data_IF_947667805148
#
_entry.id   IF_947667805148
#
_cell.length_a   1.000
_cell.length_b   1.000
_cell.length_c   1.000
_cell.angle_alpha   90.00
_cell.angle_beta   90.00
_cell.angle_gamma   90.00
#
_symmetry.space_group_name_H-M   'P 1'
#
loop_
_entity.id
_entity.type
_entity.pdbx_description
1 polymer ?
#
# COMPACT_ATOMS: atom_id res chain seq x y z
N UNK A 1 -30.11 4.97 -54.50
CA UNK A 1 -31.09 5.63 -53.64
C UNK A 1 -31.32 5.64 -51.92
N UNK A 2 -32.03 4.41 -51.49
CA UNK A 2 -31.96 3.92 -50.11
C UNK A 2 -31.08 4.52 -49.79
N UNK A 3 -29.69 4.53 -49.77
CA UNK A 3 -28.40 4.86 -49.13
C UNK A 3 -28.34 6.46 -48.97
N UNK A 4 -28.51 7.62 -49.87
CA UNK A 4 -28.47 8.36 -50.10
C UNK A 4 -29.47 9.20 -49.22
N UNK A 5 -30.66 8.87 -49.11
CA UNK A 5 -31.65 9.00 -48.01
C UNK A 5 -31.37 8.68 -46.54
N UNK A 6 -30.68 7.42 -46.29
CA UNK A 6 -30.06 7.28 -45.11
C UNK A 6 -29.12 8.19 -44.61
N UNK A 7 -27.50 8.25 -45.34
CA UNK A 7 -26.97 9.46 -45.44
C UNK A 7 -27.46 10.64 -44.84
N UNK A 8 -28.25 11.37 -45.68
CA UNK A 8 -28.96 12.82 -45.61
C UNK A 8 -29.76 12.69 -44.18
N UNK A 9 -30.46 11.60 -44.09
CA UNK A 9 -31.26 11.70 -42.56
C UNK A 9 -30.56 11.42 -41.47
N UNK A 10 -29.39 10.94 -41.32
CA UNK A 10 -28.38 10.68 -40.33
C UNK A 10 -27.68 12.00 -40.49
N UNK A 11 -27.25 12.61 -41.32
CA UNK A 11 -26.54 13.93 -41.01
C UNK A 11 -27.21 14.63 -40.64
N UNK A 12 -28.67 15.00 -40.91
CA UNK A 12 -29.64 16.18 -40.35
C UNK A 12 -29.84 15.89 -38.63
N UNK A 13 -29.92 14.33 -38.45
CA UNK A 13 -30.40 13.87 -37.00
C UNK A 13 -29.44 14.00 -36.21
N UNK A 14 -27.79 13.89 -36.69
CA UNK A 14 -26.70 13.95 -36.26
C UNK A 14 -26.82 15.69 -36.01
N UNK A 15 -26.92 16.09 -36.93
CA UNK A 15 -26.78 18.06 -36.43
C UNK A 15 -28.03 18.76 -35.27
N UNK A 16 -28.86 18.07 -35.56
CA UNK A 16 -30.04 18.36 -35.02
C UNK A 16 -29.28 17.73 -32.74
N UNK A 17 -28.79 17.06 -32.99
CA UNK A 17 -28.10 16.20 -31.52
C UNK A 17 -28.64 15.10 -31.04
N UNK A 18 -29.44 14.40 -32.26
CA UNK A 18 -30.12 13.22 -31.26
C UNK A 18 -29.11 11.85 -30.74
N UNK A 19 -28.17 11.91 -31.45
CA UNK A 19 -27.30 10.60 -31.18
C UNK A 19 -26.09 11.39 -30.33
N UNK A 20 -26.17 12.66 -29.69
CA UNK A 20 -24.93 13.27 -28.11
C UNK A 20 -25.51 11.84 -27.54
N UNK A 21 -24.21 11.31 -26.88
CA UNK A 21 -23.89 10.74 -25.84
C UNK A 21 -24.25 10.97 -24.41
N UNK A 22 -24.30 12.20 -24.38
CA UNK A 22 -24.96 12.84 -22.78
C UNK A 22 -26.61 13.12 -22.61
N UNK A 23 -27.33 12.38 -24.04
CA UNK A 23 -28.86 12.07 -23.61
C UNK A 23 -29.11 10.61 -23.00
N UNK A 24 -28.10 9.87 -23.75
CA UNK A 24 -27.82 8.27 -23.67
C UNK A 24 -28.12 8.10 -21.87
N UNK A 25 -29.27 7.13 -21.80
CA UNK A 25 -29.19 6.40 -20.52
C UNK A 25 -28.64 5.72 -20.18
N UNK A 26 -28.28 5.19 -18.89
CA UNK A 26 -27.63 4.24 -18.48
C UNK A 26 -28.19 2.61 -18.06
N UNK A 27 -27.97 1.77 -18.55
CA UNK A 27 -28.24 0.45 -18.52
C UNK A 27 -28.20 -0.03 -17.15
N UNK A 28 -30.00 -0.23 -16.68
CA UNK A 28 -29.56 -1.44 -15.38
C UNK A 28 -28.97 -2.29 -15.14
N UNK A 29 -28.04 -2.83 -14.19
CA UNK A 29 -27.19 -3.70 -14.16
C UNK A 29 -27.89 -5.38 -13.61
N UNK A 30 -29.43 -5.41 -13.11
CA UNK A 30 -30.13 -6.27 -12.37
C UNK A 30 -31.82 -5.89 -13.25
N UNK A 31 -31.94 -5.80 -14.47
CA UNK A 31 -33.73 -5.41 -15.01
C UNK A 31 -34.21 -6.64 -14.41
N UNK A 32 -35.18 -5.92 -13.90
CA UNK A 32 -36.53 -6.83 -13.27
C UNK A 32 -37.26 -6.60 -14.35
N UNK A 33 -37.85 -5.91 -14.91
CA UNK A 33 -38.90 -5.87 -16.20
C UNK A 33 -38.46 -5.63 -17.26
N UNK A 34 -38.18 -6.33 -18.06
CA UNK A 34 -38.01 -6.24 -19.58
C UNK A 34 -38.82 -5.88 -20.65
N UNK A 35 -38.61 -4.85 -21.31
CA UNK A 35 -40.05 -5.08 -22.98
C UNK A 35 -39.02 -5.47 -23.31
N UNK A 36 -39.64 -6.58 -24.78
CA UNK A 36 -39.23 -6.94 -25.88
C UNK A 36 -39.81 -5.88 -26.93
N UNK A 37 -39.69 -5.41 -27.51
CA UNK A 37 -40.47 -4.80 -29.16
C UNK A 37 -40.10 -5.66 -30.36
N UNK A 38 -40.82 -6.71 -30.68
CA UNK A 38 -40.80 -7.51 -31.99
C UNK A 38 -41.69 -8.18 -32.74
N UNK A 39 -41.62 -8.37 -33.52
CA UNK A 39 -42.52 -9.84 -34.37
C UNK A 39 -42.95 -10.83 -33.56
N UNK A 40 -44.03 -11.34 -33.16
CA UNK A 40 -44.19 -12.81 -32.66
C UNK A 40 -43.86 -13.36 -33.36
N UNK A 41 -44.00 -13.76 -34.35
CA UNK A 41 -43.84 -14.62 -35.68
C UNK A 41 -41.92 -14.77 -35.89
N UNK A 42 -41.35 -13.79 -35.07
CA UNK A 42 -39.84 -13.83 -35.75
C UNK A 42 -38.88 -14.63 -34.95
N UNK A 43 -38.43 -15.59 -35.96
CA UNK A 43 -37.17 -16.61 -35.42
C UNK A 43 -36.22 -15.96 -34.02
N UNK A 44 -36.23 -14.30 -34.25
CA UNK A 44 -35.23 -13.46 -32.99
C UNK A 44 -35.80 -13.54 -31.66
N UNK A 45 -37.23 -13.36 -31.87
CA UNK A 45 -37.53 -13.61 -30.11
C UNK A 45 -37.51 -15.26 -29.67
N UNK A 46 -37.72 -16.09 -30.62
CA UNK A 46 -37.42 -17.18 -30.49
C UNK A 46 -36.47 -17.57 -29.75
N UNK A 47 -35.23 -17.19 -30.20
CA UNK A 47 -33.59 -17.37 -30.16
C UNK A 47 -33.61 -16.75 -28.66
N UNK A 48 -34.13 -15.04 -28.59
CA UNK A 48 -34.24 -14.50 -27.12
C UNK A 48 -34.64 -15.14 -26.13
N UNK A 49 -35.65 -16.06 -26.16
CA UNK A 49 -36.26 -16.91 -25.45
C UNK A 49 -35.68 -18.08 -25.03
N UNK A 50 -35.05 -18.92 -26.15
CA UNK A 50 -34.64 -20.03 -25.85
C UNK A 50 -32.94 -19.39 -24.94
N UNK A 51 -32.23 -18.52 -25.09
CA UNK A 51 -31.58 -18.16 -24.73
C UNK A 51 -31.77 -17.92 -23.02
N UNK A 52 -32.87 -16.78 -22.67
CA UNK A 52 -33.22 -16.42 -21.42
C UNK A 52 -33.45 -18.17 -20.57
N UNK A 53 -34.08 -18.91 -21.65
CA UNK A 53 -34.09 -20.41 -20.61
C UNK A 53 -33.24 -20.69 -20.29
N UNK A 54 -32.34 -21.14 -21.54
CA UNK A 54 -30.87 -21.71 -21.26
C UNK A 54 -29.94 -21.58 -19.62
N UNK A 55 -29.95 -19.97 -20.30
CA UNK A 55 -29.05 -18.98 -19.14
C UNK A 55 -29.60 -18.90 -17.63
N UNK A 56 -31.11 -19.39 -17.55
CA UNK A 56 -31.34 -19.88 -16.39
C UNK A 56 -31.65 -18.47 -15.83
N UNK A 57 -32.15 -16.86 -16.64
CA UNK A 57 -32.53 -15.66 -16.74
C UNK A 57 -33.49 -15.45 -15.06
N UNK A 58 -33.67 -15.85 -14.21
CA UNK A 58 -34.39 -15.90 -13.23
C UNK A 58 -35.09 -14.66 -12.23
N UNK A 59 -34.11 -13.53 -12.81
CA UNK A 59 -34.07 -12.08 -11.79
C UNK A 59 -35.42 -11.29 -12.59
N UNK A 60 -35.93 -11.94 -14.10
CA UNK A 60 -36.47 -10.57 -15.01
C UNK A 60 -37.75 -11.29 -14.95
N UNK A 61 -38.40 -10.08 -15.32
CA UNK A 61 -39.99 -10.85 -16.25
C UNK A 61 -40.26 -10.05 -17.70
N UNK A 62 -40.52 -11.12 -17.99
CA UNK A 62 -40.66 -10.49 -19.91
C UNK A 62 -41.50 -10.53 -20.02
N UNK A 63 -41.92 -8.86 -21.40
CA UNK A 63 -43.02 -8.40 -21.60
C UNK A 63 -42.66 -8.33 -23.19
N UNK A 64 -43.63 -9.11 -24.03
CA UNK A 64 -43.84 -8.69 -25.39
C UNK A 64 -44.36 -7.84 -26.10
N UNK A 65 -44.26 -7.09 -26.87
CA UNK A 65 -45.12 -6.21 -27.57
C UNK A 65 -45.07 -6.79 -28.97
N UNK A 66 -45.66 -7.04 -29.36
CA UNK A 66 -45.79 -7.37 -30.49
C UNK A 66 -46.24 -6.04 -31.77
N UNK A 67 -44.95 -5.91 -32.67
CA UNK A 67 -44.79 -4.73 -33.90
C UNK A 67 -44.19 -5.43 -35.31
N UNK A 68 -44.85 -4.84 -35.93
CA UNK A 68 -44.26 -5.18 -37.37
C UNK A 68 -42.54 -4.75 -37.95
N UNK A 69 -41.67 -5.45 -37.84
CA UNK A 69 -40.17 -5.43 -37.90
C UNK A 69 -40.31 -5.48 -39.75
N UNK A 70 -41.11 -5.26 -40.38
CA UNK A 70 -40.41 -5.61 -42.26
C UNK A 70 -41.77 -4.59 -42.93
N UNK A 71 -41.44 -4.25 -43.91
CA UNK A 71 -42.52 -3.43 -44.83
C UNK A 71 -42.61 -2.04 -44.40
N UNK A 72 -43.25 -1.38 -45.22
CA UNK A 72 -43.49 0.25 -45.12
C UNK A 72 -44.39 0.70 -44.05
N UNK A 73 -45.67 -0.31 -43.23
CA UNK A 73 -46.23 -0.25 -42.22
C UNK A 73 -45.95 -0.37 -40.60
N UNK A 74 -43.99 -0.70 -41.01
CA UNK A 74 -43.09 -1.60 -39.94
C UNK A 74 -43.29 0.15 -38.97
N UNK A 75 -42.64 1.08 -38.99
CA UNK A 75 -42.16 2.39 -38.34
C UNK A 75 -43.71 2.95 -37.98
N UNK A 76 -45.11 2.83 -38.08
CA UNK A 76 -45.70 3.20 -37.12
C UNK A 76 -46.48 1.92 -36.34
N UNK A 77 -45.81 0.30 -36.66
CA UNK A 77 -46.14 -0.24 -35.65
C UNK A 77 -45.20 -0.48 -34.39
N UNK A 78 -44.06 0.11 -34.54
CA UNK A 78 -42.84 -0.09 -33.91
C UNK A 78 -43.53 1.18 -32.95
N UNK A 79 -43.74 2.18 -33.26
CA UNK A 79 -43.99 4.12 -32.53
C UNK A 79 -45.00 3.22 -31.33
N UNK A 80 -46.30 2.83 -32.27
CA UNK A 80 -47.38 2.90 -31.08
C UNK A 80 -46.99 1.39 -30.27
N UNK A 81 -45.55 0.10 -30.46
CA UNK A 81 -45.58 -0.76 -29.60
C UNK A 81 -44.65 -0.11 -28.51
N UNK A 82 -43.65 0.82 -29.03
CA UNK A 82 -42.92 1.34 -28.11
C UNK A 82 -43.53 2.53 -26.61
N UNK A 83 -44.48 3.20 -28.03
CA UNK A 83 -45.23 3.96 -26.47
C UNK A 83 -45.56 3.35 -25.26
N UNK A 84 -46.75 2.17 -26.00
CA UNK A 84 -47.36 1.29 -25.02
C UNK A 84 -46.49 0.38 -24.01
N UNK A 85 -45.20 0.11 -24.47
CA UNK A 85 -44.08 -0.02 -24.20
C UNK A 85 -43.11 0.57 -22.88
N UNK A 86 -43.36 1.92 -23.28
CA UNK A 86 -42.89 3.00 -22.68
C UNK A 86 -43.70 3.73 -21.31
N UNK A 87 -45.14 3.11 -21.92
CA UNK A 87 -46.16 3.68 -20.18
C UNK A 87 -46.34 2.47 -19.59
N UNK A 88 -45.50 1.48 -19.89
CA UNK A 88 -45.13 0.63 -18.49
C UNK A 88 -43.95 0.80 -17.54
N UNK A 89 -44.11 0.32 -16.69
CA UNK A 89 -42.87 1.20 -15.57
C UNK A 89 -41.80 -0.08 -15.78
N UNK A 90 -41.21 -0.09 -17.20
CA UNK A 90 -40.34 -1.32 -16.87
C UNK A 90 -38.54 -0.38 -17.30
N UNK A 91 -37.79 -1.72 -16.82
CA UNK A 91 -36.29 -1.00 -16.42
C UNK A 91 -35.74 -1.22 -17.77
N UNK A 92 -35.73 -1.60 -19.10
CA UNK A 92 -34.83 -1.56 -19.93
C UNK A 92 -36.37 -2.14 -20.94
N UNK A 93 -36.16 -1.23 -22.34
CA UNK A 93 -36.87 -2.06 -23.52
C UNK A 93 -35.86 -2.46 -24.72
N UNK A 94 -36.42 -3.68 -25.39
CA UNK A 94 -35.43 -4.14 -26.89
C UNK A 94 -36.00 -3.66 -27.81
N UNK A 95 -35.82 -3.18 -28.73
CA UNK A 95 -35.92 -3.26 -30.17
C UNK A 95 -35.41 -4.43 -30.83
N UNK A 96 -36.05 -5.26 -31.27
CA UNK A 96 -35.17 -6.69 -31.76
C UNK A 96 -36.05 -6.76 -33.16
N UNK A 97 -34.85 -7.24 -34.14
CA UNK A 97 -35.12 -7.53 -35.61
C UNK A 97 -33.75 -8.59 -35.78
N UNK A 98 -34.06 -10.11 -36.12
CA UNK A 98 -32.99 -10.83 -36.87
C UNK A 98 -32.55 -10.46 -38.05
N UNK A 99 -31.78 -11.18 -38.36
CA UNK A 99 -31.23 -10.08 -40.11
C UNK A 99 -32.78 -10.61 -41.25
N UNK A 100 -31.86 -9.57 -42.19
CA UNK A 100 -33.15 -9.40 -43.32
C UNK A 100 -31.99 -9.03 -44.60
N UNK A 101 -32.95 -8.43 -45.82
CA UNK A 101 -32.20 -7.48 -46.41
C UNK A 101 -31.95 -6.26 -45.68
N UNK A 102 -31.07 -5.55 -46.74
CA UNK A 102 -30.93 -4.01 -46.47
C UNK A 102 -32.56 -3.12 -46.79
N UNK A 103 -32.99 -3.65 -47.60
CA UNK A 103 -34.56 -3.34 -47.15
C UNK A 103 -36.15 -3.78 -46.18
N UNK A 104 -35.57 -5.01 -46.16
CA UNK A 104 -36.31 -4.98 -45.07
C UNK A 104 -35.88 -4.23 -43.63
N UNK A 105 -35.03 -3.87 -43.56
CA UNK A 105 -33.91 -3.05 -42.11
C UNK A 105 -34.15 -1.76 -42.84
N UNK A 106 -34.82 -1.06 -43.55
CA UNK A 106 -34.80 -0.03 -43.69
C UNK A 106 -36.51 1.25 -42.99
N UNK A 107 -36.74 0.46 -42.81
CA UNK A 107 -37.99 0.84 -41.59
C UNK A 107 -37.47 1.08 -40.47
N UNK A 108 -36.76 0.86 -39.90
CA UNK A 108 -35.52 1.05 -38.99
C UNK A 108 -34.79 2.53 -39.10
N UNK A 109 -34.44 3.39 -40.31
CA UNK A 109 -34.69 4.69 -40.93
C UNK A 109 -35.44 5.50 -40.81
N UNK A 110 -36.47 5.35 -40.01
CA UNK A 110 -37.70 6.41 -40.48
C UNK A 110 -37.47 7.63 -39.35
N UNK A 111 -37.73 8.67 -39.45
CA UNK A 111 -37.55 9.91 -38.47
C UNK A 111 -38.27 9.85 -37.51
N UNK A 112 -39.65 9.31 -37.61
CA UNK A 112 -40.47 9.62 -36.46
C UNK A 112 -40.06 8.69 -35.50
N UNK A 113 -40.00 7.65 -36.07
CA UNK A 113 -39.06 6.11 -35.03
C UNK A 113 -37.90 6.91 -34.35
N UNK A 114 -36.82 7.25 -35.01
CA UNK A 114 -35.87 7.68 -34.35
C UNK A 114 -36.41 9.23 -33.09
N UNK A 115 -37.18 9.73 -33.14
CA UNK A 115 -37.81 10.77 -32.75
C UNK A 115 -38.32 10.43 -31.45
N UNK A 116 -39.16 9.48 -31.44
CA UNK A 116 -39.68 8.58 -30.85
C UNK A 116 -39.00 7.52 -29.63
N UNK A 117 -37.68 6.81 -30.26
CA UNK A 117 -36.53 6.00 -29.10
C UNK A 117 -36.04 7.35 -28.84
N UNK A 118 -35.80 8.47 -29.24
CA UNK A 118 -35.03 9.59 -28.49
C UNK A 118 -35.79 9.95 -26.90
N UNK A 119 -37.37 10.55 -26.91
CA UNK A 119 -38.12 10.93 -26.48
C UNK A 119 -38.47 10.13 -25.07
N UNK A 120 -38.37 8.70 -25.20
CA UNK A 120 -38.77 7.28 -24.57
C UNK A 120 -37.97 7.90 -23.10
N UNK A 121 -38.99 7.81 -22.23
CA UNK A 121 -37.94 7.54 -20.78
C UNK A 121 -37.32 6.43 -20.49
N UNK A 122 -37.85 5.54 -20.84
CA UNK A 122 -37.20 4.09 -20.22
C UNK A 122 -35.70 3.69 -21.33
N UNK A 123 -34.63 3.47 -20.71
CA UNK A 123 -33.59 2.88 -21.31
C UNK A 123 -34.13 2.24 -22.77
N UNK A 124 -33.43 2.29 -23.99
CA UNK A 124 -33.32 1.39 -24.99
C UNK A 124 -32.32 0.74 -25.44
N UNK A 125 -32.33 -0.46 -25.92
CA UNK A 125 -31.11 -0.87 -26.53
C UNK A 125 -31.86 -1.60 -28.21
N UNK A 126 -31.29 -1.00 -29.08
CA UNK A 126 -31.25 -1.25 -30.38
C UNK A 126 -30.44 -2.91 -30.83
N UNK A 127 -31.06 -3.49 -31.18
CA UNK A 127 -30.86 -5.34 -31.82
C UNK A 127 -31.17 -5.49 -32.88
N UNK A 128 -30.77 -4.82 -34.22
CA UNK A 128 -30.95 -4.61 -35.06
C UNK A 128 -30.27 -5.74 -35.89
N UNK A 129 -30.43 -6.45 -36.86
CA UNK A 129 -29.47 -7.40 -37.82
C UNK A 129 -28.47 -7.89 -37.60
N UNK A 130 -27.31 -7.59 -38.13
CA UNK A 130 -25.67 -7.91 -37.92
C UNK A 130 -24.85 -6.91 -37.25
N UNK A 131 -23.59 -7.11 -37.00
CA UNK A 131 -22.39 -6.18 -36.54
C UNK A 131 -22.33 -4.89 -37.67
N UNK A 132 -22.54 -5.16 -39.34
CA UNK A 132 -22.42 -4.41 -40.42
C UNK A 132 -23.51 -3.67 -40.36
N UNK A 133 -24.71 -4.14 -40.03
CA UNK A 133 -25.94 -3.06 -40.53
C UNK A 133 -26.53 -2.30 -39.27
N UNK A 134 -25.95 -1.12 -40.25
CA UNK A 134 -26.36 -0.13 -39.25
C UNK A 134 -27.68 1.05 -39.52
N UNK A 135 -28.62 1.11 -38.74
CA UNK A 135 -29.75 2.33 -38.94
C UNK A 135 -29.87 3.03 -37.84
N UNK A 136 -30.52 4.05 -38.30
CA UNK A 136 -31.09 5.37 -37.54
C UNK A 136 -31.30 4.86 -36.11
N UNK A 137 -32.01 3.75 -36.31
CA UNK A 137 -32.75 3.99 -34.56
C UNK A 137 -31.57 3.31 -33.62
N UNK A 138 -30.27 2.46 -34.31
CA UNK A 138 -29.60 2.12 -33.41
C UNK A 138 -28.11 3.78 -33.02
N UNK A 139 -28.38 4.60 -33.67
CA UNK A 139 -27.41 5.48 -33.07
C UNK A 139 -28.40 6.63 -32.49
N UNK A 140 -29.43 6.61 -32.22
CA UNK A 140 -30.75 6.54 -31.42
C UNK A 140 -30.66 6.22 -29.76
N UNK A 141 -30.60 5.02 -30.30
CA UNK A 141 -30.84 4.27 -29.24
C UNK A 141 -29.94 4.17 -28.21
N UNK A 142 -30.10 4.18 -26.48
CA UNK A 142 -29.00 4.32 -25.75
C UNK A 142 -27.96 3.33 -25.49
N UNK A 143 -28.05 2.18 -26.38
CA UNK A 143 -27.43 1.23 -26.59
C UNK A 143 -27.37 0.80 -27.41
N UNK A 144 -26.16 0.02 -28.88
CA UNK A 144 -26.65 -0.78 -29.64
C UNK A 144 -26.39 -2.55 -29.32
N UNK A 145 -26.94 -3.14 -29.50
CA UNK A 145 -26.64 -4.42 -29.16
C UNK A 145 -26.41 -4.96 -31.29
N UNK A 146 -25.30 -5.70 -31.35
CA UNK A 146 -25.21 -6.22 -32.83
C UNK A 146 -25.91 -7.65 -33.22
N UNK A 147 -26.88 -7.86 -32.49
CA UNK A 147 -27.94 -8.99 -32.30
C UNK A 147 -28.64 -9.09 -31.63
N UNK A 148 -30.10 -9.92 -31.62
CA UNK A 148 -30.94 -10.03 -30.74
C UNK A 148 -30.25 -10.79 -29.30
N UNK A 149 -29.68 -11.92 -29.88
CA UNK A 149 -28.84 -12.55 -28.84
C UNK A 149 -27.95 -11.73 -27.72
N UNK A 150 -27.37 -11.01 -28.41
CA UNK A 150 -25.92 -9.68 -27.98
C UNK A 150 -27.04 -8.82 -26.91
N UNK A 151 -28.30 -9.14 -26.78
CA UNK A 151 -28.98 -7.77 -26.49
C UNK A 151 -29.24 -8.43 -25.21
N UNK A 152 -29.74 -9.66 -24.96
CA UNK A 152 -30.00 -10.55 -23.78
C UNK A 152 -28.63 -10.70 -23.27
N UNK A 153 -27.86 -11.46 -23.91
CA UNK A 153 -26.63 -11.49 -23.14
C UNK A 153 -25.71 -10.64 -22.28
N UNK A 154 -25.93 -9.20 -22.68
CA UNK A 154 -25.11 -7.51 -22.41
C UNK A 154 -26.39 -7.23 -21.04
N UNK A 155 -27.47 -8.00 -21.37
CA UNK A 155 -28.52 -7.14 -20.10
C UNK A 155 -28.53 -8.00 -18.74
N UNK A 156 -28.27 -9.74 -19.17
CA UNK A 156 -28.65 -10.64 -18.08
C UNK A 156 -27.12 -11.19 -17.92
N UNK A 157 -26.60 -11.58 -16.59
CA UNK A 157 -25.83 -12.00 -15.98
C UNK A 157 -26.32 -13.60 -15.85
N UNK A 158 -25.35 -14.47 -16.11
CA UNK A 158 -26.02 -16.03 -15.80
C UNK A 158 -25.84 -16.13 -14.50
N UNK A 159 -26.67 -17.06 -14.22
CA UNK A 159 -26.47 -17.64 -12.39
C UNK A 159 -25.30 -17.48 -12.25
N UNK A 160 -24.73 -18.80 -13.15
CA UNK A 160 -22.90 -18.78 -12.65
C UNK A 160 -21.93 -18.03 -12.74
N UNK A 161 -22.16 -16.64 -13.43
CA UNK A 161 -21.53 -15.68 -13.44
C UNK A 161 -21.67 -14.72 -12.13
N UNK A 162 -22.96 -14.73 -11.46
CA UNK A 162 -23.38 -14.08 -10.44
C UNK A 162 -22.83 -14.97 -9.80
N UNK A 163 -22.94 -16.71 -9.11
CA UNK A 163 -22.56 -17.36 -8.32
C UNK A 163 -20.75 -16.91 -8.36
N UNK A 164 -19.92 -16.78 -9.38
CA UNK A 164 -18.15 -16.68 -9.72
C UNK A 164 -18.09 -15.40 -8.70
N UNK A 165 -19.03 -14.49 -9.25
CA UNK A 165 -18.57 -13.27 -8.52
C UNK A 165 -19.29 -12.68 -6.83
N UNK A 166 -19.54 -13.82 -6.33
CA UNK A 166 -20.13 -13.75 -5.24
C UNK A 166 -18.88 -14.35 -4.08
N UNK A 167 -18.32 -15.76 -5.03
CA UNK A 167 -17.11 -16.61 -4.52
C UNK A 167 -15.73 -15.71 -4.63
N UNK A 168 -15.85 -14.97 -5.90
CA UNK A 168 -14.26 -13.73 -5.79
C UNK A 168 -14.85 -12.56 -4.28
N UNK A 169 -16.28 -12.24 -4.42
CA UNK A 169 -16.33 -11.16 -3.00
C UNK A 169 -16.48 -11.66 -1.71
N UNK A 170 -16.32 -13.00 -1.71
CA UNK A 170 -16.33 -13.79 -0.07
C UNK A 170 -14.78 -13.51 0.21
N UNK A 171 -14.05 -14.41 -0.88
CA UNK A 171 -12.35 -14.46 -1.10
C UNK A 171 -11.64 -12.90 -0.80
N UNK A 172 -12.44 -12.10 -1.08
CA UNK A 172 -11.37 -10.48 -0.76
C UNK A 172 -12.17 -10.70 0.21
N UNK A 173 -13.59 -10.66 0.85
CA UNK A 173 -13.60 -9.74 2.10
C UNK A 173 -12.97 -11.08 3.25
N UNK A 174 -12.82 -12.25 3.45
CA UNK A 174 -11.55 -12.93 3.82
C UNK A 174 -10.53 -12.71 4.45
N UNK A 175 -9.83 -12.10 2.80
CA UNK A 175 -8.45 -11.70 3.17
C UNK A 175 -8.20 -10.20 3.72
N UNK A 176 -9.28 -9.89 3.22
CA UNK A 176 -9.61 -7.77 4.03
C UNK A 176 -9.52 -8.47 5.59
N UNK A 177 -10.55 -9.31 6.41
CA UNK A 177 -10.44 -9.84 7.45
C UNK A 177 -9.15 -10.32 8.37
N UNK A 178 -8.74 -10.64 7.98
CA UNK A 178 -7.64 -11.72 8.02
C UNK A 178 -6.38 -10.70 8.22
N UNK A 179 -5.94 -9.61 7.32
CA UNK A 179 -5.63 -8.41 6.95
C UNK A 179 -5.60 -7.48 8.55
N UNK A 180 -7.10 -7.09 8.86
CA UNK A 180 -7.39 -6.93 9.79
C UNK A 180 -7.02 -7.48 11.28
N UNK A 181 -7.39 -8.30 11.34
CA UNK A 181 -7.39 -9.61 12.39
C UNK A 181 -5.69 -9.45 12.84
N UNK A 182 -4.85 -9.52 12.03
CA UNK A 182 -3.52 -9.15 11.71
C UNK A 182 -2.84 -8.37 12.48
N UNK A 183 -2.95 -7.06 11.94
CA UNK A 183 -2.71 -5.93 12.26
C UNK A 183 -2.99 -5.64 13.84
N UNK A 184 -3.83 -5.89 13.88
CA UNK A 184 -5.05 -5.94 15.28
C UNK A 184 -4.00 -6.61 16.33
N UNK A 185 -3.78 -8.46 16.28
CA UNK A 185 -2.86 -8.84 16.81
C UNK A 185 -1.53 -8.20 16.98
N UNK A 186 -1.17 -7.92 15.67
CA UNK A 186 0.11 -6.93 15.93
C UNK A 186 0.40 -6.23 16.96
N UNK A 187 -0.84 -4.78 16.98
CA UNK A 187 -0.39 -3.98 17.79
C UNK A 187 -0.80 -4.37 18.87
N UNK A 188 -1.83 -5.38 19.39
CA UNK A 188 -1.41 -5.90 20.44
C UNK A 188 -0.72 -6.23 21.48
N UNK A 189 0.11 -7.10 20.41
CA UNK A 189 1.54 -7.89 20.64
C UNK A 189 2.79 -6.34 21.11
N UNK A 190 2.68 -5.29 20.48
CA UNK A 190 3.57 -4.84 20.59
C UNK A 190 2.87 -3.88 21.52
N UNK A 191 1.77 -3.83 21.89
CA UNK A 191 1.27 -2.72 23.12
C UNK A 191 1.86 -3.56 24.27
N UNK A 192 1.48 -4.87 24.59
CA UNK A 192 1.50 -5.58 25.35
C UNK A 192 3.24 -5.82 25.96
N UNK A 193 4.29 -6.01 24.85
CA UNK A 193 5.23 -5.49 24.97
C UNK A 193 6.22 -4.59 25.52
N UNK A 194 5.19 -3.16 24.70
CA UNK A 194 5.58 -1.64 25.35
C UNK A 194 5.94 -1.86 26.92
N UNK A 195 4.54 -2.43 27.43
CA UNK A 195 3.72 -2.14 28.64
C UNK A 195 4.76 -3.32 29.76
N UNK A 196 5.07 -4.50 29.08
CA UNK A 196 6.19 -5.55 30.10
C UNK A 196 7.48 -4.40 29.89
N UNK A 197 8.23 -4.21 29.01
CA UNK A 197 9.37 -3.53 28.82
C UNK A 197 9.08 -2.39 29.78
N UNK A 198 8.01 -1.27 29.73
CA UNK A 198 8.30 -0.46 30.76
C UNK A 198 7.46 -0.03 31.85
N UNK A 199 7.04 -1.41 32.80
CA UNK A 199 6.43 -1.50 34.26
C UNK A 199 7.44 -1.44 34.91
N UNK A 200 7.08 -0.54 36.07
CA UNK A 200 7.55 0.23 37.01
C UNK A 200 8.63 -1.09 37.64
N UNK A 201 8.21 -1.85 37.71
CA UNK A 201 8.96 -3.26 38.37
C UNK A 201 10.20 -3.31 37.92
N UNK A 202 10.25 -3.22 36.32
CA UNK A 202 11.58 -3.19 35.60
C UNK A 202 12.50 -2.06 35.37
N UNK A 203 11.75 -1.01 35.36
CA UNK A 203 12.17 0.02 35.07
C UNK A 203 12.94 0.54 36.45
N UNK A 204 12.52 0.10 37.99
CA UNK A 204 12.86 -0.27 38.97
C UNK A 204 14.22 -0.76 39.04
N UNK A 205 14.05 -2.43 38.64
CA UNK A 205 15.02 -3.08 38.99
C UNK A 205 16.76 -2.84 37.60
N UNK A 206 16.21 -2.09 36.60
CA UNK A 206 17.15 -1.58 35.26
C UNK A 206 18.00 -0.63 36.57
N UNK A 207 17.13 0.72 36.78
CA UNK A 207 17.27 1.37 38.01
C UNK A 207 18.42 0.77 39.22
N UNK A 208 17.76 -0.15 39.83
CA UNK A 208 18.81 -0.33 41.03
C UNK A 208 20.09 -0.89 40.80
N UNK A 209 20.19 -2.02 39.48
CA UNK A 209 21.22 -2.20 38.96
C UNK A 209 22.46 -1.09 37.87
N UNK A 210 21.66 0.17 37.62
CA UNK A 210 22.51 0.98 37.23
C UNK A 210 23.43 1.60 39.07
N UNK A 211 22.88 1.92 39.57
CA UNK A 211 22.91 2.12 41.30
C UNK A 211 23.98 1.50 41.67
N UNK A 212 23.98 -0.19 41.70
CA UNK A 212 24.67 -1.14 41.90
C UNK A 212 26.10 -1.55 41.32
N UNK A 213 26.16 -1.27 39.81
CA UNK A 213 27.26 -0.62 38.79
C UNK A 213 27.86 0.81 39.23
N UNK A 214 26.89 1.75 39.55
CA UNK A 214 27.72 3.02 40.11
C UNK A 214 28.76 2.67 40.97
N UNK A 215 28.03 1.95 41.99
CA UNK A 215 28.89 1.64 43.62
C UNK A 215 29.91 0.80 43.86
N UNK A 216 30.04 0.09 42.47
CA UNK A 216 30.93 -1.02 42.19
C UNK A 216 32.13 0.01 41.55
N UNK A 217 31.95 0.72 40.30
CA UNK A 217 33.04 1.54 40.13
C UNK A 217 33.38 2.65 41.04
N UNK A 218 32.66 3.32 42.07
CA UNK A 218 32.92 4.10 42.72
C UNK A 218 34.07 3.65 44.37
N UNK A 219 33.52 2.20 44.03
CA UNK A 219 34.52 1.56 44.87
C UNK A 219 36.18 0.80 44.43
N UNK A 220 35.89 0.50 43.21
CA UNK A 220 36.92 0.31 42.67
C UNK A 220 38.13 1.42 42.50
N UNK A 221 37.29 2.68 41.53
CA UNK A 221 38.26 3.96 42.37
C UNK A 221 39.12 4.87 43.08
N UNK A 222 37.95 4.42 44.31
CA UNK A 222 38.56 4.59 45.96
C UNK A 222 39.14 3.86 46.43
N UNK A 223 39.46 2.48 46.23
CA UNK A 223 40.51 1.57 46.27
C UNK A 223 41.51 1.74 45.60
N UNK A 224 41.85 2.01 44.18
CA UNK A 224 42.99 2.39 43.51
C UNK A 224 43.37 3.67 43.80
N UNK A 225 42.68 5.21 44.28
CA UNK A 225 42.95 5.96 45.07
C UNK A 225 44.10 5.52 46.23
N UNK A 226 43.73 4.66 47.11
CA UNK A 226 43.91 4.61 48.71
C UNK A 226 45.02 3.49 48.13
N UNK A 227 45.38 2.37 47.05
CA UNK A 227 46.53 2.01 46.59
C UNK A 227 47.76 3.07 46.09
N UNK A 228 47.21 3.42 45.45
CA UNK A 228 48.78 4.86 44.94
C UNK A 228 49.12 5.85 45.70
N UNK A 229 47.86 6.23 46.94
CA UNK A 229 48.56 7.10 48.18
C UNK A 229 49.34 6.11 49.12
N UNK A 230 48.84 5.04 49.11
CA UNK A 230 49.61 3.68 50.43
C UNK A 230 51.08 3.56 49.53
N UNK A 231 50.95 3.08 48.24
CA UNK A 231 52.38 3.30 47.47
C UNK A 231 53.55 4.84 47.32
N UNK A 232 52.50 5.50 47.43
CA UNK A 232 53.34 7.08 47.27
C UNK A 232 54.21 7.06 48.81
N UNK A 233 53.44 6.94 49.67
CA UNK A 233 53.65 6.51 51.26
C UNK A 233 55.07 5.66 51.43
N UNK A 234 54.88 4.65 51.19
CA UNK A 234 55.90 3.28 51.44
C UNK A 234 57.03 4.23 50.43
N UNK A 235 56.79 4.71 49.51
CA UNK A 235 58.40 5.56 49.09
C UNK A 235 58.65 6.54 49.36
N UNK A 236 57.68 7.24 49.77
CA UNK A 236 58.53 8.47 50.98
C UNK A 236 58.99 8.19 51.87
N UNK A 237 58.49 6.71 52.86
CA UNK A 237 59.04 6.12 53.91
C UNK A 237 60.85 5.39 53.72
N UNK A 238 60.43 4.73 52.63
CA UNK A 238 61.61 3.73 52.28
C UNK A 238 63.09 5.17 51.83
N UNK A 239 62.44 6.28 51.01
CA UNK A 239 63.78 7.65 50.61
C UNK A 239 63.86 7.58 51.79
N UNK A 240 62.97 8.04 52.92
CA UNK A 240 63.17 8.84 54.39
C UNK A 240 64.47 7.66 55.08
N UNK A 241 63.88 6.44 54.88
CA UNK A 241 65.15 5.09 55.69
C UNK A 241 66.53 5.17 54.88
N UNK A 242 66.06 5.27 53.83
CA UNK A 242 67.60 5.07 52.79
C UNK A 242 68.59 6.40 53.00
N UNK A 243 67.80 7.67 53.32
CA UNK A 243 68.68 8.91 53.74
C UNK A 243 68.86 8.83 54.93
N UNK A 244 68.27 8.24 55.88
CA UNK A 244 68.56 7.97 57.38
C UNK A 244 69.99 6.53 57.47
N UNK A 245 69.54 6.16 56.91
CA UNK A 245 70.65 5.12 56.56
C UNK A 245 71.96 5.76 55.49
N UNK A 246 71.85 6.40 55.07
CA UNK A 246 73.24 6.43 54.18
C UNK A 246 73.97 8.08 55.19
N UNK A 247 72.94 8.49 55.98
CA UNK A 247 73.51 9.82 56.77
C UNK A 247 74.31 8.73 57.99
N UNK A 248 73.43 7.44 58.38
CA UNK A 248 74.11 6.45 59.86
C UNK A 248 75.39 6.29 58.95
N UNK A 249 75.18 5.57 57.79
CA UNK A 249 77.03 4.98 57.47
C UNK A 249 78.26 5.64 57.02
N UNK A 250 77.53 7.40 56.64
CA UNK A 250 78.30 8.35 56.35
C UNK A 250 78.92 9.32 56.89
N UNK A 251 78.55 9.16 58.87
CA UNK A 251 79.31 9.72 59.84
C UNK A 251 80.26 9.08 59.93
N UNK A 252 80.53 7.09 59.70
CA UNK A 252 81.84 6.82 60.01
C UNK A 252 83.18 6.83 59.11
N UNK A 253 82.48 7.24 57.68
CA UNK A 253 83.28 7.73 56.21
C UNK A 253 84.51 9.14 57.19
N UNK A 254 85.20 9.35 56.67
CA UNK A 254 86.71 9.80 57.09
C UNK A 254 86.95 10.42 55.72
N UNK A 255 86.87 12.03 55.11
CA UNK A 255 87.52 11.66 53.82
C UNK A 255 89.06 12.53 54.28
N UNK A 256 89.64 11.75 53.53
CA UNK A 256 90.94 12.46 53.20
C UNK A 256 91.29 13.58 52.15
N UNK A 257 91.66 15.05 52.55
CA UNK A 257 91.71 15.86 52.06
C UNK A 257 93.44 16.41 51.75
N UNK A 258 94.34 16.41 50.29
CA UNK A 258 95.21 16.95 50.20
C UNK A 258 95.64 18.31 49.59
N UNK A 259 95.97 19.80 50.20
CA UNK A 259 96.10 20.47 49.13
C UNK A 259 94.47 21.45 48.78
N UNK A 260 93.30 20.49 50.15
CA UNK A 260 91.93 21.00 49.96
C UNK A 260 91.11 20.05 48.91
N UNK A 261 91.85 19.46 48.02
CA UNK A 261 91.49 18.34 47.09
C UNK A 261 91.09 16.69 48.07
N UNK A 262 90.29 16.22 47.38
CA UNK A 262 89.81 14.61 47.66
C UNK A 262 90.96 13.84 47.51
N UNK A 263 91.92 12.97 48.13
CA UNK A 263 93.13 12.63 47.55
C UNK A 263 92.32 10.77 47.77
N UNK A 264 92.54 10.03 46.82
CA UNK A 264 92.78 8.55 46.74
C UNK A 264 93.86 8.20 48.04
N UNK A 265 93.38 6.92 48.41
CA UNK A 265 94.61 6.26 49.32
C UNK A 265 96.08 6.25 48.46
N UNK A 266 95.63 5.57 47.25
CA UNK A 266 96.76 5.26 46.66
C UNK A 266 98.06 6.50 46.07
N UNK A 267 97.45 7.02 46.07
CA UNK A 267 98.30 9.03 46.09
C UNK A 267 98.99 9.67 47.22
N UNK A 268 99.14 8.92 47.88
CA UNK A 268 99.88 9.16 49.11
C UNK A 268 101.39 8.90 49.37
N UNK A 269 102.28 9.33 49.64
CA UNK A 269 103.43 9.22 49.84
C UNK A 269 103.83 9.26 51.68
N UNK A 270 104.85 8.67 51.97
CA UNK A 270 105.49 8.89 53.12
C UNK A 270 105.72 9.99 53.66
N UNK A 271 105.79 11.08 54.52
CA UNK A 271 105.85 12.01 54.79
C UNK A 271 104.97 13.30 54.25
N UNK A 272 103.73 12.99 53.88
CA UNK A 272 102.44 13.70 53.58
C UNK A 272 101.52 14.35 54.77
N UNK A 273 101.57 15.48 55.01
CA UNK A 273 100.57 16.20 55.53
C UNK A 273 99.22 16.30 54.98
N UNK A 274 98.34 15.26 55.61
CA UNK A 274 96.97 15.48 55.27
C UNK A 274 95.73 15.75 56.21
N UNK A 275 94.31 16.45 55.51
CA UNK A 275 93.44 16.79 56.43
C UNK A 275 92.63 15.40 56.44
N UNK A 276 92.11 15.01 57.33
CA UNK A 276 91.02 13.99 57.47
C UNK A 276 89.93 14.68 58.14
N UNK A 277 89.06 14.54 57.37
CA UNK A 277 87.55 15.16 57.68
C UNK A 277 86.46 14.15 57.86
N UNK A 278 85.77 14.04 59.01
CA UNK A 278 85.02 13.35 59.07
C UNK A 278 83.74 14.61 59.00
N UNK A 279 82.40 13.86 59.34
CA UNK A 279 81.01 14.97 58.68
C UNK A 279 81.32 16.30 60.04
N UNK A 280 81.86 15.69 61.30
CA UNK A 280 81.49 16.83 62.49
C UNK A 280 82.71 17.08 62.82
N UNK A 281 84.25 16.82 62.44
CA UNK A 281 84.99 17.33 63.09
C UNK A 281 86.28 16.70 61.83
N UNK A 282 87.70 17.97 61.51
CA UNK A 282 88.35 17.88 60.90
C UNK A 282 89.59 17.38 61.94
N UNK A 283 91.02 16.58 61.40
CA UNK A 283 92.07 16.70 62.32
C UNK A 283 93.19 16.34 61.03
N UNK A 284 94.48 17.19 61.52
CA UNK A 284 95.37 16.84 60.28
C UNK A 284 96.00 15.66 60.97
N UNK A 285 96.54 14.73 60.12
CA UNK A 285 97.72 13.94 59.99
C UNK A 285 98.72 13.58 59.10
N UNK A 286 99.97 13.18 59.39
CA UNK A 286 100.87 13.35 58.87
C UNK A 286 101.20 11.58 58.59
N UNK A 287 100.91 11.38 56.98
CA UNK A 287 101.41 10.02 56.79
C UNK A 287 103.28 9.58 56.83
N UNK A 288 103.03 8.02 57.67
CA UNK A 288 104.51 7.85 57.96
C UNK A 288 104.71 6.59 56.82
#
# INVERSE_FOLDING_TARGET
DLEAQFLALKERLQKEGLFDPRFKKSLPKFPKKVGIITSKTSAALQDMLKLIHQKEYFLAKIYIFDALTQGNNAPFSLIQALKKADDMDLDVLIIARGGGSREDLFCFNDENLAREIFKAKTPIISAIGHEIDYVISDFVADFRAPTPSAAIDTLFYSKLDIEQSLDLMEEKLMQLWNYKIQNYENLLLNLSKFFKFNSLPKIIDEKIKQSHNIEKQLNHLLANQMRYNELKLDKLQNAYLQHENFFNKSKKFICIRKNGKIANLEDLKSDDIVILSSQTSQKEAKIL
#
